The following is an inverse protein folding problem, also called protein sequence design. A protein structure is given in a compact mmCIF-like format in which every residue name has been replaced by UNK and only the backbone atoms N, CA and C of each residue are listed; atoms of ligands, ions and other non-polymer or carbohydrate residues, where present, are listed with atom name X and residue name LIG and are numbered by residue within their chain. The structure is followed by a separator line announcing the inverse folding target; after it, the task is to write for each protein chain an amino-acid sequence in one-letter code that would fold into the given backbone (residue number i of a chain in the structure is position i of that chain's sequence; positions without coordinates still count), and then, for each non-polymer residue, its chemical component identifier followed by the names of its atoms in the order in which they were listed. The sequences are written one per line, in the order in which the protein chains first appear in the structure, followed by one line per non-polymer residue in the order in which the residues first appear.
data_IF_859582554514
#
_entry.id   IF_859582554514
#
_cell.length_a   1.000
_cell.length_b   1.000
_cell.length_c   1.000
_cell.angle_alpha   90.00
_cell.angle_beta   90.00
_cell.angle_gamma   90.00
#
_symmetry.space_group_name_H-M   'P 1'
#
loop_
_entity.id
_entity.type
_entity.pdbx_description
1 polymer ?
#
# COMPACT_ATOMS: atom_id res chain seq x y z
N UNK A 1 -36.21 -11.40 -11.20
CA UNK A 1 -35.35 -10.87 -11.03
C UNK A 1 -34.63 -11.52 -9.77
N UNK A 2 -33.77 -12.22 -10.63
CA UNK A 2 -32.74 -13.10 -9.50
C UNK A 2 -31.13 -12.03 -9.49
N UNK A 3 -30.82 -10.84 -8.76
CA UNK A 3 -29.72 -9.98 -8.77
C UNK A 3 -28.74 -11.04 -8.91
N UNK A 4 -27.70 -10.87 -9.73
CA UNK A 4 -26.22 -11.46 -9.86
C UNK A 4 -25.59 -10.91 -9.14
N UNK A 5 -26.10 -11.87 -7.67
CA UNK A 5 -24.46 -11.51 -6.21
C UNK A 5 -23.62 -12.19 -6.73
N UNK A 6 -22.64 -11.27 -6.94
CA UNK A 6 -21.55 -11.44 -7.57
C UNK A 6 -21.00 -12.17 -6.40
N UNK A 7 -19.79 -13.16 -5.90
CA UNK A 7 -18.71 -13.92 -5.45
C UNK A 7 -18.17 -12.31 -4.22
N UNK A 8 -17.61 -11.58 -5.04
CA UNK A 8 -17.49 -9.83 -4.85
C UNK A 8 -18.46 -9.18 -3.66
N UNK A 9 -19.22 -9.09 -4.33
CA UNK A 9 -20.38 -8.43 -3.48
C UNK A 9 -20.53 -8.98 -2.13
N UNK A 10 -20.57 -10.47 -1.91
CA UNK A 10 -21.39 -11.35 -1.07
C UNK A 10 -19.78 -11.19 0.15
N UNK A 11 -18.62 -10.93 -0.70
CA UNK A 11 -17.29 -11.11 0.83
C UNK A 11 -17.35 -9.28 1.10
N UNK A 12 -17.75 -8.56 0.29
CA UNK A 12 -17.99 -7.07 0.77
C UNK A 12 -19.27 -6.64 1.72
N UNK A 13 -20.19 -7.30 1.57
CA UNK A 13 -21.14 -7.05 2.41
C UNK A 13 -20.83 -8.00 3.71
N UNK A 14 -20.28 -9.30 4.06
CA UNK A 14 -19.75 -9.54 5.03
C UNK A 14 -18.29 -8.89 5.64
N UNK A 15 -17.47 -8.29 4.90
CA UNK A 15 -16.89 -7.44 5.67
C UNK A 15 -17.46 -6.13 6.23
N UNK A 16 -18.47 -5.63 5.61
CA UNK A 16 -18.92 -4.18 5.85
C UNK A 16 -19.80 -4.54 7.63
N UNK A 17 -20.63 -6.23 7.48
CA UNK A 17 -21.34 -6.75 8.89
C UNK A 17 -19.85 -6.83 10.14
N UNK A 18 -19.14 -7.06 9.41
CA UNK A 18 -18.33 -7.29 10.47
C UNK A 18 -16.99 -6.19 11.18
N UNK A 19 -17.72 -5.44 10.42
CA UNK A 19 -16.41 -3.74 10.85
C UNK A 19 -17.63 -3.33 11.60
N UNK A 20 -19.23 -3.48 11.26
CA UNK A 20 -20.12 -2.86 12.35
C UNK A 20 -20.10 -3.37 13.59
N UNK A 21 -20.23 -5.01 13.92
CA UNK A 21 -20.28 -5.65 14.97
C UNK A 21 -18.69 -5.31 16.28
N UNK A 22 -17.89 -4.99 14.97
CA UNK A 22 -16.88 -4.47 15.91
C UNK A 22 -16.38 -3.18 16.52
N UNK A 23 -17.04 -2.37 15.51
CA UNK A 23 -17.32 -0.72 16.01
C UNK A 23 -18.50 -0.62 17.27
N UNK A 24 -19.68 -1.92 17.82
CA UNK A 24 -20.28 -1.80 18.77
C UNK A 24 -20.04 -2.57 19.55
N UNK A 25 -19.28 -3.56 19.63
CA UNK A 25 -18.81 -4.12 20.73
C UNK A 25 -17.18 -3.15 21.64
N UNK A 26 -17.87 -2.78 22.94
CA UNK A 26 -17.17 -1.43 23.46
C UNK A 26 -15.99 -2.27 24.50
N UNK A 27 -15.56 -3.49 24.25
CA UNK A 27 -14.70 -4.57 24.88
C UNK A 27 -13.56 -4.76 24.25
N UNK A 28 -13.35 -4.46 22.89
CA UNK A 28 -12.20 -3.83 22.34
C UNK A 28 -11.35 -5.67 22.33
N UNK A 29 -12.25 -7.26 22.75
CA UNK A 29 -11.40 -8.20 22.45
C UNK A 29 -11.89 -8.77 20.93
N UNK A 30 -11.27 -8.39 20.16
CA UNK A 30 -11.29 -9.01 18.87
C UNK A 30 -11.36 -10.14 19.26
N UNK A 31 -12.70 -11.17 18.88
CA UNK A 31 -13.09 -12.47 18.78
C UNK A 31 -11.90 -13.23 18.30
N UNK A 32 -11.10 -14.00 18.18
CA UNK A 32 -10.55 -15.01 17.17
C UNK A 32 -11.03 -15.50 16.51
N UNK A 33 -13.12 -15.79 16.58
CA UNK A 33 -13.73 -16.27 15.15
C UNK A 33 -14.03 -15.17 14.30
N UNK A 34 -14.47 -13.83 14.83
CA UNK A 34 -14.51 -12.53 14.36
C UNK A 34 -12.80 -12.35 13.54
N UNK A 35 -11.78 -12.48 13.83
CA UNK A 35 -10.58 -12.29 13.05
C UNK A 35 -10.43 -13.72 12.11
N UNK A 36 -11.09 -14.60 12.19
CA UNK A 36 -10.84 -16.18 12.07
C UNK A 36 -11.74 -15.56 10.06
N UNK A 37 -12.94 -14.93 11.02
CA UNK A 37 -13.40 -14.97 9.33
C UNK A 37 -12.99 -13.05 8.17
N UNK A 38 -12.74 -12.44 9.18
CA UNK A 38 -11.88 -11.36 8.74
C UNK A 38 -10.44 -11.87 7.68
N UNK A 39 -9.42 -13.02 8.15
CA UNK A 39 -8.73 -13.09 7.30
C UNK A 39 -9.49 -14.04 6.08
N UNK A 40 -10.56 -15.15 6.25
CA UNK A 40 -10.43 -15.83 4.87
C UNK A 40 -11.60 -14.63 4.20
N UNK A 41 -12.32 -13.77 4.41
CA UNK A 41 -13.07 -12.68 3.53
C UNK A 41 -12.06 -12.16 2.39
N UNK A 42 -10.67 -11.70 3.25
CA UNK A 42 -9.59 -10.35 2.67
C UNK A 42 -8.50 -11.45 1.71
N UNK A 43 -8.68 -12.73 2.06
CA UNK A 43 -7.76 -14.00 1.24
C UNK A 43 -8.63 -13.80 -0.12
N UNK A 44 -10.08 -14.42 0.36
CA UNK A 44 -11.21 -14.71 -0.51
C UNK A 44 -11.07 -12.91 -1.51
N UNK A 45 -11.22 -11.73 -1.10
CA UNK A 45 -11.12 -10.67 -2.14
C UNK A 45 -9.92 -10.31 -2.53
N UNK A 46 -8.48 -10.98 -2.18
CA UNK A 46 -7.56 -10.88 -2.90
C UNK A 46 -7.27 -11.58 -4.01
N UNK A 47 -7.95 -12.68 -3.96
CA UNK A 47 -7.56 -13.81 -5.37
C UNK A 47 -8.87 -13.68 -6.42
N UNK A 48 -10.14 -13.01 -5.96
CA UNK A 48 -11.17 -12.23 -6.97
C UNK A 48 -10.87 -11.36 -7.49
N UNK A 49 -9.88 -10.07 -7.07
CA UNK A 49 -9.41 -8.84 -7.36
C UNK A 49 -8.05 -9.26 -8.64
N UNK A 50 -7.37 -10.67 -7.89
CA UNK A 50 -6.36 -10.76 -8.68
C UNK A 50 -6.40 -11.88 -9.93
N UNK A 51 -7.59 -12.62 -10.01
CA UNK A 51 -8.46 -13.45 -11.44
C UNK A 51 -8.49 -11.89 -11.97
N UNK A 52 -9.41 -10.53 -11.82
CA UNK A 52 -10.13 -9.98 -12.27
C UNK A 52 -9.11 -9.37 -13.09
N UNK A 53 -8.02 -8.52 -11.95
CA UNK A 53 -6.42 -8.03 -12.95
C UNK A 53 -5.66 -8.99 -14.27
N UNK A 54 -5.35 -10.43 -13.89
CA UNK A 54 -5.29 -11.34 -14.85
C UNK A 54 -6.15 -11.55 -16.14
N UNK A 55 -7.72 -11.18 -15.65
CA UNK A 55 -8.27 -11.30 -17.06
C UNK A 55 -8.64 -10.13 -17.91
N UNK A 56 -7.99 -8.96 -17.49
CA UNK A 56 -7.59 -7.82 -18.13
C UNK A 56 -6.88 -7.82 -19.67
N UNK A 57 -7.28 -8.62 -20.56
CA UNK A 57 -6.59 -8.28 -21.96
C UNK A 57 -5.99 -6.70 -21.81
N UNK A 58 -4.82 -6.36 -21.82
CA UNK A 58 -4.07 -5.06 -22.31
C UNK A 58 -3.88 -4.97 -23.52
N UNK A 59 -4.46 -4.20 -24.45
CA UNK A 59 -4.38 -3.95 -25.46
C UNK A 59 -2.54 -3.92 -26.22
N UNK A 60 -2.41 -4.81 -26.89
CA UNK A 60 -0.95 -4.84 -27.16
C UNK A 60 -0.63 -3.54 -28.11
N UNK A 61 -0.07 -2.84 -27.92
CA UNK A 61 0.54 -2.08 -28.37
C UNK A 61 1.26 -2.41 -29.67
N UNK A 62 0.81 -1.90 -31.01
CA UNK A 62 1.43 -2.73 -32.01
C UNK A 62 2.86 -1.68 -32.60
N UNK A 63 3.56 -2.40 -32.12
CA UNK A 63 4.74 -1.65 -32.62
C UNK A 63 5.17 -1.87 -34.62
N UNK A 64 4.63 -0.92 -35.64
CA UNK A 64 4.92 -0.15 -36.01
C UNK A 64 6.46 -0.27 -36.91
N UNK A 65 6.97 -1.34 -37.41
CA UNK A 65 8.12 -1.44 -38.01
C UNK A 65 7.85 -0.92 -38.53
N UNK A 66 9.21 0.22 -39.16
CA UNK A 66 9.43 1.01 -40.26
C UNK A 66 10.66 1.29 -40.03
N UNK A 67 12.03 0.29 -40.43
CA UNK A 67 13.41 0.95 -41.16
C UNK A 67 13.55 1.55 -42.19
N UNK A 68 14.18 2.64 -42.14
CA UNK A 68 14.94 3.14 -43.54
C UNK A 68 15.81 4.40 -43.13
N UNK A 69 16.89 4.20 -43.01
CA UNK A 69 18.22 4.72 -43.05
C UNK A 69 17.96 6.33 -43.36
N UNK A 70 18.83 7.47 -42.41
CA UNK A 70 19.73 8.02 -42.89
C UNK A 70 20.57 8.83 -42.13
N UNK A 71 21.67 8.96 -41.45
CA UNK A 71 22.95 9.65 -40.56
C UNK A 71 22.08 11.09 -39.92
N UNK A 72 22.89 11.52 -38.78
CA UNK A 72 23.56 11.81 -38.39
C UNK A 72 22.90 13.19 -37.21
N UNK A 73 23.31 12.96 -35.98
CA UNK A 73 23.34 13.81 -35.11
C UNK A 73 22.18 14.85 -34.24
N UNK A 74 22.11 14.42 -33.14
CA UNK A 74 22.24 15.51 -31.56
C UNK A 74 21.37 16.38 -31.83
N UNK A 75 20.13 16.30 -31.38
CA UNK A 75 19.87 17.18 -30.05
C UNK A 75 18.51 16.45 -28.70
N UNK A 76 18.68 16.11 -27.69
CA UNK A 76 17.71 15.32 -27.19
C UNK A 76 17.11 16.95 -25.92
N UNK A 77 16.04 17.37 -26.41
CA UNK A 77 15.17 18.40 -25.45
C UNK A 77 13.92 17.02 -25.24
N UNK A 78 13.71 16.57 -23.73
CA UNK A 78 12.83 16.13 -23.42
C UNK A 78 11.91 16.96 -22.40
N UNK A 79 10.54 16.95 -23.21
CA UNK A 79 9.58 18.02 -22.50
C UNK A 79 8.69 16.39 -22.08
N UNK A 80 8.48 16.42 -20.77
CA UNK A 80 6.91 15.40 -20.68
C UNK A 80 5.99 15.77 -21.17
N UNK A 81 4.98 14.86 -21.56
CA UNK A 81 3.50 14.82 -22.01
C UNK A 81 2.96 14.22 -20.68
N UNK A 82 1.52 15.35 -20.49
CA UNK A 82 0.97 15.07 -19.26
C UNK A 82 -0.06 14.50 -19.53
N UNK A 83 -0.86 14.45 -18.52
CA UNK A 83 -2.52 14.35 -17.95
C UNK A 83 -3.13 13.03 -18.79
N UNK A 84 -3.41 11.93 -18.25
CA UNK A 84 -4.86 11.05 -18.24
C UNK A 84 -5.44 11.39 -16.49
N UNK A 85 -6.25 12.38 -16.86
CA UNK A 85 -6.87 12.42 -16.20
C UNK A 85 -8.54 11.15 -16.10
N UNK A 86 -8.40 10.44 -14.96
CA UNK A 86 -9.49 9.76 -14.67
C UNK A 86 -10.20 10.23 -13.75
N UNK A 87 -11.33 10.79 -14.47
CA UNK A 87 -12.49 11.55 -14.00
C UNK A 87 -13.76 10.54 -13.00
N UNK A 88 -13.04 10.32 -11.76
CA UNK A 88 -14.07 9.28 -11.40
C UNK A 88 -14.64 10.14 -10.46
N UNK A 89 -15.83 10.05 -10.68
CA UNK A 89 -17.43 10.93 -10.39
C UNK A 89 -17.55 10.08 -8.83
N UNK A 90 -17.61 10.89 -7.70
CA UNK A 90 -17.69 11.14 -6.54
C UNK A 90 -18.84 11.45 -6.33
N UNK A 91 -20.33 11.14 -5.79
CA UNK A 91 -21.51 11.97 -5.06
C UNK A 91 -20.56 13.05 -4.24
N UNK A 92 -21.28 13.86 -4.49
CA UNK A 92 -20.81 15.28 -3.42
C UNK A 92 -21.78 15.01 -2.10
N UNK A 93 -21.19 14.65 -0.86
CA UNK A 93 -21.80 14.62 0.27
C UNK A 93 -21.07 15.79 1.05
N UNK A 94 -21.99 16.84 0.84
CA UNK A 94 -21.71 18.43 1.89
C UNK A 94 -21.27 17.91 3.61
N UNK A 95 -20.23 18.13 4.02
CA UNK A 95 -19.79 18.04 4.78
C UNK A 95 -19.57 19.95 5.30
N UNK A 96 -20.15 20.75 6.05
CA UNK A 96 -20.16 21.52 5.86
C UNK A 96 -18.69 22.04 6.85
N UNK A 97 -17.90 23.06 5.81
CA UNK A 97 -16.73 23.85 6.33
C UNK A 97 -16.19 23.51 8.57
N UNK A 98 -15.15 22.77 8.44
CA UNK A 98 -14.16 22.90 9.51
C UNK A 98 -12.48 23.03 8.35
N UNK A 99 -12.31 24.31 8.76
CA UNK A 99 -11.41 24.83 8.08
C UNK A 99 -10.11 23.83 8.77
N UNK A 100 -9.94 22.90 8.43
CA UNK A 100 -8.57 21.82 8.14
C UNK A 100 -7.40 22.17 7.51
N UNK A 101 -5.94 22.68 7.48
CA UNK A 101 -5.48 22.94 6.81
C UNK A 101 -4.83 21.51 6.05
N UNK A 102 -5.59 21.13 5.19
CA UNK A 102 -4.53 20.23 4.07
C UNK A 102 -4.18 20.44 3.12
N UNK A 103 -2.45 20.17 3.37
CA UNK A 103 -1.55 20.35 1.99
C UNK A 103 -0.37 20.42 2.88
N UNK A 104 0.19 19.75 3.77
CA UNK A 104 1.59 19.68 4.05
C UNK A 104 1.98 17.99 4.26
N UNK A 105 2.68 17.56 3.38
CA UNK A 105 3.14 15.90 2.56
C UNK A 105 2.99 15.38 4.15
N UNK A 106 2.18 14.31 4.14
CA UNK A 106 1.73 13.70 5.78
C UNK A 106 3.71 12.16 5.66
N UNK A 107 4.51 12.55 5.30
CA UNK A 107 5.83 11.76 5.07
C UNK A 107 6.15 11.72 6.49
N UNK A 108 5.67 12.93 7.79
CA UNK A 108 6.19 13.01 8.92
C UNK A 108 5.60 11.77 10.01
N UNK A 109 4.64 11.59 9.37
CA UNK A 109 3.43 10.51 10.18
C UNK A 109 4.16 9.22 10.07
N UNK A 110 3.68 7.82 11.39
CA UNK A 110 4.03 6.94 11.00
C UNK A 110 2.98 5.88 10.07
N UNK A 111 1.58 6.51 10.01
CA UNK A 111 0.67 6.51 9.45
C UNK A 111 0.70 6.59 7.83
N UNK A 112 1.03 8.31 7.45
CA UNK A 112 1.42 8.51 6.65
C UNK A 112 2.55 7.68 5.42
N UNK A 113 3.69 7.07 6.34
CA UNK A 113 5.40 6.47 6.12
C UNK A 113 4.70 4.85 5.22
N UNK A 114 3.86 4.45 6.56
CA UNK A 114 3.36 2.82 6.29
C UNK A 114 2.47 3.12 5.08
N UNK A 115 1.56 4.48 4.66
CA UNK A 115 0.32 4.62 4.16
C UNK A 115 1.26 4.60 2.58
N UNK A 116 2.46 4.67 2.29
CA UNK A 116 2.99 4.82 0.85
C UNK A 116 3.49 3.65 0.31
N UNK A 117 3.79 2.35 1.26
CA UNK A 117 3.86 0.94 1.05
C UNK A 117 2.20 0.54 0.53
N UNK A 118 2.96 -0.37 -0.69
CA UNK A 118 1.54 -1.17 -1.32
C UNK A 118 1.63 -2.28 -0.27
N UNK A 119 -0.43 -2.44 -0.33
CA UNK A 119 -0.51 -2.59 0.98
C UNK A 119 -0.39 -3.84 1.34
N UNK A 120 -0.14 -5.13 0.30
CA UNK A 120 0.29 -6.43 0.16
C UNK A 120 1.57 -6.36 0.92
N UNK A 121 2.87 -5.69 0.66
CA UNK A 121 3.53 -5.39 1.10
C UNK A 121 3.71 -5.03 2.82
N UNK A 122 2.75 -4.09 3.19
CA UNK A 122 2.51 -3.63 4.61
C UNK A 122 2.55 -5.00 5.51
N UNK A 123 1.32 -6.21 5.19
CA UNK A 123 0.68 -7.36 5.43
C UNK A 123 1.94 -8.11 5.58
N UNK A 124 2.84 -7.97 4.21
CA UNK A 124 4.10 -8.84 4.50
C UNK A 124 5.12 -8.45 5.52
N UNK A 125 5.29 -7.54 5.66
CA UNK A 125 6.63 -6.88 6.50
C UNK A 125 6.12 -6.67 7.96
N UNK A 126 4.56 -6.34 8.33
CA UNK A 126 4.40 -6.96 9.63
C UNK A 126 4.47 -8.80 10.10
N UNK A 127 3.97 -9.22 9.14
CA UNK A 127 4.02 -10.56 9.47
C UNK A 127 5.24 -10.73 9.60
N UNK A 128 6.36 -10.99 8.65
CA UNK A 128 7.50 -11.59 8.68
C UNK A 128 8.86 -11.02 9.74
N UNK A 129 8.85 -9.69 9.20
CA UNK A 129 10.18 -8.94 10.13
C UNK A 129 9.38 -8.24 11.78
N UNK A 130 7.76 -8.20 11.42
CA UNK A 130 7.72 -8.41 12.98
C UNK A 130 6.99 -8.92 13.95
N UNK A 131 6.25 -10.36 13.26
CA UNK A 131 5.92 -11.58 14.03
C UNK A 131 4.46 -11.21 13.86
N UNK A 132 3.65 -10.28 12.95
CA UNK A 132 2.02 -10.11 13.16
C UNK A 132 1.65 -8.89 13.96
N UNK A 133 2.96 -8.52 14.94
CA UNK A 133 2.69 -7.17 15.97
C UNK A 133 2.87 -5.51 14.76
N UNK A 134 1.78 -5.22 14.63
CA UNK A 134 1.32 -3.81 13.93
C UNK A 134 2.27 -2.19 15.23
N UNK A 135 2.31 -2.57 16.20
CA UNK A 135 2.74 -1.74 17.07
C UNK A 135 4.22 -1.50 16.71
N UNK A 136 4.52 -2.95 16.99
CA UNK A 136 6.02 -2.64 16.86
C UNK A 136 6.82 -2.18 15.50
N UNK A 137 5.99 -2.39 14.13
CA UNK A 137 6.36 -1.70 12.78
C UNK A 137 6.26 -0.38 13.04
N UNK A 138 5.29 0.03 14.20
CA UNK A 138 4.89 1.59 14.28
C UNK A 138 5.93 2.14 15.22
N UNK A 139 6.14 1.49 16.00
CA UNK A 139 7.98 1.94 16.92
C UNK A 139 8.99 2.05 15.73
N UNK A 140 8.97 1.06 15.30
CA UNK A 140 10.55 1.10 14.39
C UNK A 140 10.30 2.43 13.53
N UNK A 141 9.17 2.33 12.50
CA UNK A 141 8.55 3.59 11.78
C UNK A 141 8.75 4.67 12.40
N UNK A 142 8.35 4.95 13.44
CA UNK A 142 8.48 6.40 14.37
C UNK A 142 10.08 6.68 14.55
N UNK A 143 10.90 5.52 14.61
CA UNK A 143 12.14 5.93 15.32
C UNK A 143 13.32 6.34 13.77
N UNK A 144 12.55 5.67 13.03
CA UNK A 144 13.16 5.91 11.53
C UNK A 144 12.89 7.56 10.80
N UNK A 145 11.47 7.84 11.64
CA UNK A 145 11.22 9.18 10.97
C UNK A 145 11.94 10.05 12.12
N UNK A 146 11.99 9.76 13.31
CA UNK A 146 12.58 10.53 14.61
C UNK A 146 13.89 11.13 14.55
N UNK A 147 14.83 9.82 13.43
CA UNK A 147 16.10 9.91 13.03
C UNK A 147 16.89 11.22 12.36
N UNK A 148 17.85 12.27 12.67
CA UNK A 148 17.51 13.61 12.49
C UNK A 148 18.38 13.80 10.52
N UNK A 149 19.14 12.75 10.56
CA UNK A 149 19.58 12.30 9.08
C UNK A 149 19.63 10.57 8.39
N UNK A 150 19.86 10.66 7.16
CA UNK A 150 20.19 9.46 6.58
C UNK A 150 20.64 8.71 7.31
N UNK A 151 21.76 8.71 7.80
CA UNK A 151 22.71 7.90 8.26
C UNK A 151 22.00 7.50 9.63
N UNK A 152 21.75 8.43 10.70
CA UNK A 152 21.23 7.62 11.59
C UNK A 152 19.50 7.06 11.53
N UNK A 153 19.47 7.07 10.35
CA UNK A 153 18.40 6.54 9.70
C UNK A 153 18.61 4.79 9.53
N UNK A 154 19.63 5.03 9.15
CA UNK A 154 20.36 3.62 8.50
C UNK A 154 20.80 2.86 9.81
N UNK A 155 21.49 3.85 11.10
CA UNK A 155 21.63 3.01 11.86
C UNK A 155 21.04 2.56 12.82
N UNK A 156 19.23 3.28 13.00
CA UNK A 156 18.18 2.44 13.35
C UNK A 156 17.35 1.33 12.45
N UNK A 157 17.99 1.24 10.99
CA UNK A 157 17.64 -0.14 10.46
C UNK A 157 18.46 -0.75 11.15
N UNK A 158 19.71 -0.97 11.01
CA UNK A 158 20.71 -1.88 11.23
C UNK A 158 20.51 -2.14 13.10
N UNK A 159 20.46 -1.69 13.86
CA UNK A 159 19.73 -2.34 14.66
C UNK A 159 18.41 -2.94 15.06
N UNK A 160 17.53 -2.50 14.47
CA UNK A 160 16.12 -3.49 14.34
C UNK A 160 16.83 -4.66 13.67
N UNK A 161 17.38 -4.50 12.61
CA UNK A 161 18.08 -6.01 11.86
C UNK A 161 18.99 -6.83 12.52
N UNK A 162 19.29 -6.35 13.98
CA UNK A 162 20.31 -7.59 14.28
C UNK A 162 19.16 -7.66 15.60
N UNK A 163 18.71 -6.70 16.04
CA UNK A 163 18.01 -7.22 17.46
C UNK A 163 16.18 -8.24 17.00
N UNK A 164 16.16 -7.87 15.92
CA UNK A 164 15.10 -8.54 15.38
C UNK A 164 15.68 -10.16 14.81
N UNK A 165 16.64 -10.02 14.27
CA UNK A 165 17.53 -10.84 14.11
C UNK A 165 17.46 -11.42 12.49
N UNK A 166 17.14 -10.42 11.63
CA UNK A 166 16.06 -10.17 10.34
C UNK A 166 17.24 -11.00 8.99
N UNK A 167 18.16 -10.69 9.83
CA UNK A 167 18.96 -11.93 8.28
C UNK A 167 18.40 -12.76 8.20
N UNK A 168 17.62 -14.02 9.37
CA UNK A 168 17.07 -15.18 8.41
C UNK A 168 15.86 -15.04 7.40
N UNK A 169 15.73 -13.42 7.28
CA UNK A 169 14.48 -12.61 6.19
C UNK A 169 15.07 -11.59 5.62
N UNK A 170 16.17 -11.60 5.08
CA UNK A 170 16.96 -10.47 4.85
C UNK A 170 16.34 -10.21 3.62
N UNK A 171 15.69 -10.70 2.51
CA UNK A 171 15.06 -10.36 1.17
C UNK A 171 13.93 -9.25 1.73
N UNK A 172 12.89 -9.60 2.83
CA UNK A 172 11.93 -8.22 3.02
C UNK A 172 12.26 -7.76 3.98
N UNK A 173 13.32 -7.65 4.38
CA UNK A 173 14.06 -6.61 5.72
C UNK A 173 14.74 -5.81 4.55
N UNK A 174 15.12 -5.95 3.33
CA UNK A 174 16.15 -5.45 2.69
C UNK A 174 15.42 -4.59 1.52
N UNK A 175 13.74 -5.29 1.32
CA UNK A 175 13.06 -4.78 0.08
C UNK A 175 12.30 -3.55 1.25
N UNK A 176 11.69 -3.58 2.20
CA UNK A 176 11.17 -2.74 3.47
C UNK A 176 12.28 -1.47 3.04
N UNK A 177 13.44 -1.66 3.67
CA UNK A 177 14.73 -0.27 3.64
C UNK A 177 14.72 -0.07 2.23
N UNK A 178 14.80 -0.24 1.23
CA UNK A 178 14.71 0.11 -0.14
C UNK A 178 13.60 1.08 -0.47
N UNK A 179 11.96 0.34 -0.12
CA UNK A 179 11.03 1.69 -0.11
C UNK A 179 11.41 2.32 1.17
N UNK A 180 11.48 2.55 2.22
CA UNK A 180 11.97 3.64 2.70
C UNK A 180 12.54 4.63 2.28
N UNK A 181 13.80 4.35 1.70
CA UNK A 181 15.04 4.93 1.63
C UNK A 181 14.52 5.71 0.15
N UNK A 182 13.53 5.35 -0.59
CA UNK A 182 12.70 6.33 -2.03
C UNK A 182 11.77 6.68 -1.07
N UNK A 183 10.92 6.66 -0.47
CA UNK A 183 9.89 7.82 0.34
C UNK A 183 11.24 8.82 1.22
N UNK A 184 11.91 8.94 1.34
CA UNK A 184 12.46 9.76 2.12
C UNK A 184 13.41 10.62 1.55
N UNK A 185 13.77 10.19 -0.01
CA UNK A 185 14.50 10.68 -0.97
C UNK A 185 13.58 11.84 -2.13
N UNK A 186 12.17 11.25 -2.19
CA UNK A 186 11.44 12.27 -2.51
C UNK A 186 11.31 13.63 -1.99
#
# INVERSE_FOLDING_TARGET
MEANKTPLLEVLNNLASIHHEVRNDQTQLLDIDKLGRLKLLAAQLYMEVDIELLSMEFPELQETDSETSSDSQIDTEIEPASDLVIDLFVPEVEIANAELPFAECATETVAGLIGQFPLSRRFEFVSILFGGDIDNMGLFVQEVIDAPNAAARGDVYNRWYEQKQWRRRDESASDMWRMMKRIFTQ
#
